data_IF_836840493841
#
_entry.id   IF_836840493841
#
_cell.length_a   1.000
_cell.length_b   1.000
_cell.length_c   1.000
_cell.angle_alpha   90.00
_cell.angle_beta   90.00
_cell.angle_gamma   90.00
#
_symmetry.space_group_name_H-M   'P 1'
#
loop_
_entity.id
_entity.type
_entity.pdbx_description
1 polymer ?
#
# COMPACT_ATOMS: atom_id res chain seq x y z
N UNK A 1 13.76 8.78 5.60
CA UNK A 1 13.54 8.33 6.96
C UNK A 1 14.68 7.43 7.40
N UNK A 2 14.55 5.81 6.88
CA UNK A 2 15.63 5.18 7.18
C UNK A 2 17.30 4.99 6.78
N UNK A 3 17.42 5.92 5.32
CA UNK A 3 18.55 6.53 4.65
C UNK A 3 19.24 7.56 5.46
N UNK A 4 18.34 7.87 6.26
CA UNK A 4 18.84 9.64 6.59
C UNK A 4 19.59 8.88 8.50
N UNK A 5 18.51 7.81 9.20
CA UNK A 5 18.83 7.22 10.51
C UNK A 5 19.09 6.23 10.74
N UNK A 6 18.65 5.51 9.84
CA UNK A 6 18.51 3.54 9.48
C UNK A 6 20.42 3.04 10.63
N UNK A 7 20.82 3.86 10.67
CA UNK A 7 21.94 3.24 11.22
C UNK A 7 22.24 3.71 12.81
N UNK A 8 21.67 4.44 12.98
CA UNK A 8 21.01 4.56 14.90
C UNK A 8 20.38 3.69 14.98
N UNK A 9 19.70 2.16 14.33
CA UNK A 9 18.61 1.75 15.49
C UNK A 9 19.67 0.24 15.54
N UNK A 10 19.60 0.42 16.88
CA UNK A 10 20.20 -0.84 17.35
C UNK A 10 19.16 -1.91 17.56
N UNK A 11 17.51 -1.53 18.00
CA UNK A 11 16.61 -3.19 18.29
C UNK A 11 15.31 -2.32 17.03
N UNK A 12 14.65 -3.40 16.48
CA UNK A 12 13.88 -2.92 15.88
C UNK A 12 12.61 -4.28 16.52
N UNK A 13 11.09 -4.63 16.85
CA UNK A 13 10.05 -4.89 17.08
C UNK A 13 9.45 -4.61 16.18
N UNK A 14 8.86 -6.21 15.48
CA UNK A 14 8.22 -6.45 14.64
C UNK A 14 7.13 -6.65 14.73
N UNK A 15 5.69 -6.22 14.40
CA UNK A 15 4.64 -6.25 14.64
C UNK A 15 3.57 -6.04 13.41
N UNK A 16 3.53 -7.57 12.85
CA UNK A 16 2.37 -7.98 11.80
C UNK A 16 3.86 -8.02 10.87
N UNK A 17 3.14 -8.25 9.17
CA UNK A 17 3.94 -8.57 8.58
C UNK A 17 4.38 -7.22 7.67
N UNK A 18 5.85 -6.91 7.61
CA UNK A 18 6.30 -5.94 6.79
C UNK A 18 7.12 -6.29 5.72
N UNK A 19 6.23 -5.98 4.70
CA UNK A 19 6.17 -6.67 2.96
C UNK A 19 6.57 -5.38 2.34
N UNK A 20 6.34 -3.83 2.09
CA UNK A 20 6.08 -3.19 1.17
C UNK A 20 7.74 -2.23 1.00
N UNK A 21 8.02 -1.61 2.44
CA UNK A 21 9.08 -0.83 1.59
C UNK A 21 10.32 -1.92 1.81
N UNK A 22 11.30 -1.29 1.06
CA UNK A 22 12.58 -1.51 0.81
C UNK A 22 13.71 -1.31 1.55
N UNK A 23 14.02 -0.05 2.42
CA UNK A 23 14.21 0.26 3.23
C UNK A 23 14.17 -0.14 5.04
N UNK A 24 13.03 -1.10 5.16
CA UNK A 24 12.60 -1.89 6.56
C UNK A 24 12.98 -2.91 5.47
N UNK A 25 12.75 -3.61 4.47
CA UNK A 25 13.72 -4.81 4.70
C UNK A 25 15.31 -4.85 4.47
N UNK A 26 15.98 -3.94 4.29
CA UNK A 26 17.29 -3.76 4.10
C UNK A 26 17.73 -3.51 6.11
N UNK A 27 16.84 -3.17 6.62
CA UNK A 27 17.31 -3.09 8.76
C UNK A 27 16.77 -3.97 9.26
N UNK A 28 15.90 -4.85 8.42
CA UNK A 28 15.49 -6.00 8.89
C UNK A 28 16.74 -7.36 8.38
N UNK A 29 17.53 -7.22 7.21
CA UNK A 29 18.38 -8.25 7.03
C UNK A 29 19.44 -7.90 7.74
N UNK A 30 19.92 -6.59 8.50
CA UNK A 30 21.47 -6.34 8.92
C UNK A 30 21.46 -7.25 10.41
N UNK A 31 22.80 -7.58 10.19
CA UNK A 31 23.19 -8.45 11.39
C UNK A 31 23.63 -7.72 12.52
N UNK A 32 23.64 -6.35 12.89
CA UNK A 32 23.91 -5.45 13.74
C UNK A 32 22.72 -4.91 14.28
N UNK A 33 21.56 -5.19 14.12
CA UNK A 33 20.61 -4.37 14.52
C UNK A 33 19.49 -5.92 15.34
N UNK A 34 19.11 -5.77 16.67
CA UNK A 34 18.31 -7.17 17.11
C UNK A 34 17.27 -6.79 16.68
N UNK A 35 16.28 -7.92 16.53
CA UNK A 35 15.25 -7.70 16.16
C UNK A 35 14.12 -9.04 16.48
N UNK A 36 13.27 -8.38 17.24
CA UNK A 36 12.34 -9.37 18.18
C UNK A 36 10.83 -9.57 17.34
N UNK A 37 10.69 -10.46 16.92
CA UNK A 37 9.44 -10.78 15.95
C UNK A 37 8.18 -10.64 17.04
N UNK A 38 6.97 -10.21 16.60
CA UNK A 38 5.68 -10.65 17.65
C UNK A 38 4.71 -11.77 16.76
N UNK A 39 4.47 -12.60 17.41
CA UNK A 39 3.41 -13.35 16.13
C UNK A 39 2.94 -14.67 16.99
N UNK A 40 1.78 -14.35 17.45
CA UNK A 40 0.93 -15.66 17.80
C UNK A 40 0.47 -16.70 16.77
N UNK A 41 1.13 -16.74 15.38
CA UNK A 41 0.75 -17.76 14.57
C UNK A 41 2.27 -18.54 14.67
N UNK A 42 2.22 -19.85 14.63
CA UNK A 42 3.20 -20.58 14.10
C UNK A 42 4.15 -20.28 12.81
N UNK A 43 3.51 -19.38 11.98
CA UNK A 43 4.17 -19.03 10.94
C UNK A 43 4.42 -17.64 11.12
N UNK A 44 5.73 -16.92 11.27
CA UNK A 44 6.16 -15.82 11.82
C UNK A 44 6.93 -14.93 10.35
N UNK A 45 6.37 -13.51 10.56
CA UNK A 45 7.09 -13.04 9.54
C UNK A 45 8.57 -12.34 9.35
N UNK A 46 9.10 -13.40 9.36
CA UNK A 46 10.75 -13.30 9.59
C UNK A 46 11.36 -13.61 8.05
N UNK A 47 11.31 -12.88 7.06
CA UNK A 47 11.75 -13.66 5.48
C UNK A 47 13.50 -13.80 5.49
N UNK A 48 13.96 -12.64 6.10
CA UNK A 48 15.15 -12.68 6.41
C UNK A 48 16.13 -13.96 6.73
N UNK A 49 15.19 -14.54 7.81
CA UNK A 49 15.83 -15.64 8.84
C UNK A 49 16.41 -14.85 9.71
N UNK A 50 16.41 -14.02 10.21
CA UNK A 50 17.36 -13.12 11.23
C UNK A 50 16.82 -12.73 12.32
N UNK A 51 15.79 -12.57 12.98
CA UNK A 51 15.04 -12.65 14.43
C UNK A 51 15.55 -13.00 15.29
N UNK A 52 15.85 -12.38 16.61
CA UNK A 52 16.93 -12.76 17.41
C UNK A 52 16.01 -13.60 18.03
N UNK A 53 14.61 -12.68 18.56
CA UNK A 53 13.32 -13.52 19.43
C UNK A 53 12.03 -13.70 18.68
N UNK A 54 11.50 -14.23 18.92
CA UNK A 54 9.98 -14.66 18.36
C UNK A 54 8.98 -14.78 19.41
N UNK A 55 8.26 -13.70 19.76
CA UNK A 55 7.34 -13.93 21.35
C UNK A 55 5.64 -13.43 20.42
N UNK A 56 5.21 -14.48 21.10
CA UNK A 56 3.61 -14.56 21.17
C UNK A 56 2.94 -13.12 21.21
N UNK A 57 3.40 -12.34 22.08
CA UNK A 57 2.85 -11.09 22.91
C UNK A 57 3.58 -10.15 22.89
N UNK A 58 3.22 -8.64 23.75
CA UNK A 58 4.32 -8.13 24.09
C UNK A 58 3.50 -8.10 25.58
N UNK A 59 3.85 -8.52 26.50
CA UNK A 59 4.23 -7.80 28.04
C UNK A 59 4.13 -6.42 28.45
N UNK A 60 2.53 -5.94 29.00
CA UNK A 60 2.77 -4.73 29.92
C UNK A 60 4.53 -4.42 30.51
N UNK A 61 4.83 -3.81 30.51
CA UNK A 61 6.33 -3.31 31.45
C UNK A 61 5.87 -3.51 32.61
N UNK A 62 6.46 -3.90 33.45
CA UNK A 62 6.33 -4.55 34.91
C UNK A 62 7.17 -3.36 35.64
N UNK A 63 6.85 -2.90 36.50
CA UNK A 63 7.19 -1.30 36.98
C UNK A 63 8.05 -0.32 36.34
N UNK A 64 7.40 0.76 36.60
CA UNK A 64 8.25 2.00 36.65
C UNK A 64 8.72 2.79 35.05
N UNK A 65 8.23 2.93 34.30
CA UNK A 65 8.97 3.56 33.09
C UNK A 65 9.86 3.26 32.18
N UNK A 66 8.24 2.32 31.20
CA UNK A 66 9.24 2.37 29.37
C UNK A 66 9.84 3.30 29.10
N UNK A 67 10.77 3.27 28.84
CA UNK A 67 12.20 3.97 27.78
C UNK A 67 11.87 3.35 26.18
N UNK A 68 11.42 4.24 25.56
CA UNK A 68 11.06 4.24 24.05
C UNK A 68 12.77 5.30 23.22
N UNK A 69 13.76 4.35 24.08
CA UNK A 69 14.88 4.70 23.39
C UNK A 69 15.18 6.09 23.96
N UNK A 70 16.76 6.38 23.45
CA UNK A 70 17.43 7.21 23.81
C UNK A 70 16.98 8.53 24.39
N UNK A 71 16.67 9.90 25.06
CA UNK A 71 16.11 11.29 25.07
C UNK A 71 16.41 11.72 23.59
N UNK A 72 15.21 12.20 22.82
CA UNK A 72 15.06 13.04 21.25
C UNK A 72 14.96 12.03 20.17
N UNK A 73 14.92 10.39 20.80
CA UNK A 73 14.62 9.26 19.94
C UNK A 73 13.25 10.12 19.04
N UNK A 74 12.19 10.04 19.67
CA UNK A 74 10.95 9.96 18.70
C UNK A 74 10.68 11.89 18.08
N UNK A 75 11.59 12.27 18.88
CA UNK A 75 11.54 14.06 17.96
C UNK A 75 12.39 14.22 16.76
N UNK A 76 13.62 13.09 16.77
CA UNK A 76 14.18 12.95 15.68
C UNK A 76 13.36 12.24 14.40
N UNK A 77 12.58 11.48 14.97
CA UNK A 77 11.43 10.68 13.88
C UNK A 77 10.02 11.70 13.72
N UNK A 78 10.25 12.55 14.52
CA UNK A 78 9.05 13.55 14.28
C UNK A 78 9.91 14.61 13.15
N UNK A 79 10.91 14.96 13.41
CA UNK A 79 11.12 15.90 12.32
C UNK A 79 11.36 15.39 11.01
N UNK A 80 12.15 14.45 11.11
CA UNK A 80 11.78 13.49 9.32
C UNK A 80 10.62 13.40 8.70
N UNK A 81 9.22 13.26 10.14
CA UNK A 81 8.18 13.03 8.80
C UNK A 81 7.61 14.42 8.77
N UNK A 82 7.96 15.34 9.16
CA UNK A 82 7.50 16.52 9.33
C UNK A 82 8.21 17.41 7.65
N UNK A 83 9.55 16.83 7.57
CA UNK A 83 10.36 17.47 6.40
C UNK A 83 9.71 16.43 4.91
N UNK A 84 9.25 15.26 5.26
CA UNK A 84 8.77 14.42 4.47
C UNK A 84 7.34 15.31 3.63
N UNK A 85 6.54 15.49 5.12
CA UNK A 85 5.53 16.22 4.81
C UNK A 85 5.22 17.46 4.19
N UNK A 86 6.43 18.12 4.17
CA UNK A 86 6.47 19.34 3.45
C UNK A 86 7.13 19.22 2.44
N UNK A 87 8.02 18.48 1.75
CA UNK A 87 8.30 17.93 0.28
C UNK A 87 6.80 17.18 -0.57
N UNK A 88 6.20 16.43 0.32
CA UNK A 88 4.84 15.76 -0.15
C UNK A 88 3.82 17.11 -0.46
N UNK A 89 4.10 18.58 0.26
CA UNK A 89 2.93 19.03 0.38
C UNK A 89 3.16 20.15 -1.18
N UNK A 90 4.55 20.16 -1.50
CA UNK A 90 4.97 20.69 -3.07
C UNK A 90 4.49 19.85 -4.32
N UNK A 91 4.41 18.73 -3.72
CA UNK A 91 3.66 18.23 -5.22
C UNK A 91 2.28 18.30 -5.61
N UNK A 92 2.38 18.28 -7.02
CA UNK A 92 1.16 19.46 -7.60
C UNK A 92 0.29 18.39 -8.86
N UNK A 93 -0.87 18.74 -8.95
CA UNK A 93 -1.33 18.39 -10.19
C UNK A 93 -1.79 16.84 -9.45
N UNK A 94 -2.63 15.87 -11.02
CA UNK A 94 -2.99 14.83 -10.73
C UNK A 94 -1.86 13.96 -10.73
N UNK A 95 -1.49 12.90 -9.74
CA UNK A 95 -0.51 11.99 -9.90
C UNK A 95 -1.09 10.76 -8.36
N UNK A 96 -0.13 10.12 -8.71
CA UNK A 96 -0.52 8.53 -7.81
C UNK A 96 -0.27 9.14 -6.19
N UNK A 97 0.57 9.94 -5.55
CA UNK A 97 0.61 10.94 -4.62
C UNK A 97 -0.45 11.85 -3.96
N UNK A 98 -1.08 12.70 -4.88
CA UNK A 98 -1.69 13.39 -4.28
C UNK A 98 -3.27 12.93 -4.24
N UNK A 99 -3.34 12.38 -5.51
CA UNK A 99 -4.55 11.31 -5.74
C UNK A 99 -4.62 9.99 -4.46
N UNK A 100 -3.57 9.96 -3.78
CA UNK A 100 -3.78 8.69 -2.54
C UNK A 100 -4.09 9.75 -1.22
N UNK A 101 -3.66 10.87 -1.20
CA UNK A 101 -3.80 11.84 -0.11
C UNK A 101 -5.71 11.74 -0.10
N UNK A 102 -5.70 12.54 -1.19
CA UNK A 102 -7.37 13.32 -1.68
C UNK A 102 -8.00 12.03 -1.31
N UNK A 103 -7.95 10.47 -1.94
CA UNK A 103 -8.99 9.05 -1.40
C UNK A 103 -8.85 8.98 -0.13
N UNK A 104 -7.45 9.72 0.54
CA UNK A 104 -7.31 8.67 2.00
C UNK A 104 -8.28 9.88 2.68
N UNK A 105 -8.37 11.62 2.48
CA UNK A 105 -9.20 12.21 3.03
C UNK A 105 -10.67 11.74 2.88
N UNK A 106 -10.84 11.45 1.77
CA UNK A 106 -12.18 11.29 0.88
C UNK A 106 -12.92 10.21 1.77
N UNK A 107 -12.15 9.36 2.40
CA UNK A 107 -12.27 7.68 2.94
C UNK A 107 -12.91 7.34 3.84
N UNK A 108 -12.53 8.76 4.86
CA UNK A 108 -13.57 8.82 6.24
C UNK A 108 -14.95 8.51 6.20
N UNK A 109 -14.64 7.01 7.06
CA UNK A 109 -16.39 6.36 7.26
C UNK A 109 -16.35 5.20 6.38
N UNK A 110 -15.51 5.11 5.61
CA UNK A 110 -15.41 4.13 4.39
C UNK A 110 -13.98 3.35 4.49
N UNK A 111 -14.03 1.98 4.20
CA UNK A 111 -13.43 0.83 4.06
C UNK A 111 -12.74 0.95 2.58
N UNK A 112 -11.13 0.85 2.90
CA UNK A 112 -10.54 1.23 1.82
C UNK A 112 -9.74 -0.38 1.43
N UNK A 113 -9.89 -0.68 0.34
CA UNK A 113 -8.66 -2.08 -0.35
C UNK A 113 -7.96 -1.26 -1.51
N UNK A 114 -6.69 -1.92 -1.12
CA UNK A 114 -5.22 -1.08 -1.76
C UNK A 114 -5.05 -1.87 -2.38
N UNK A 115 -4.92 -2.21 -4.19
CA UNK A 115 -4.48 -3.20 -4.82
C UNK A 115 -2.81 -3.16 -4.84
N UNK A 116 -2.30 -4.33 -5.24
CA UNK A 116 -0.77 -4.31 -5.39
C UNK A 116 -0.46 -3.22 -6.11
N UNK A 117 0.96 -3.38 -6.52
CA UNK A 117 1.97 -2.22 -7.53
C UNK A 117 2.20 -0.73 -6.87
N UNK A 118 1.61 0.18 -7.72
CA UNK A 118 1.62 1.80 -7.42
C UNK A 118 0.92 1.84 -6.52
N UNK A 119 -0.55 2.05 -6.10
CA UNK A 119 -1.41 1.95 -5.58
C UNK A 119 -1.21 2.17 -4.00
N UNK A 120 -1.07 0.94 -3.55
CA UNK A 120 -0.47 0.60 -2.35
C UNK A 120 0.35 1.16 -1.42
N UNK A 121 1.72 1.75 -2.84
CA UNK A 121 2.86 2.39 -2.70
C UNK A 121 2.51 3.74 -2.34
N UNK A 122 1.76 4.69 -2.97
CA UNK A 122 1.31 5.71 -3.15
C UNK A 122 0.59 6.14 -1.91
N UNK A 123 0.00 4.76 -1.18
CA UNK A 123 -1.17 5.30 -0.17
C UNK A 123 0.11 5.07 1.55
N UNK A 124 1.00 4.45 1.28
CA UNK A 124 2.09 3.92 2.04
C UNK A 124 2.90 5.66 2.49
N UNK A 125 3.22 6.20 1.41
CA UNK A 125 4.06 7.53 1.66
C UNK A 125 3.14 8.82 1.70
N UNK A 126 1.69 8.68 1.18
CA UNK A 126 0.90 9.92 1.46
C UNK A 126 0.23 10.17 1.76
N UNK A 127 -0.48 9.03 2.41
CA UNK A 127 -1.63 9.33 3.36
C UNK A 127 -1.59 9.38 4.86
N UNK A 128 -2.00 10.61 5.65
CA UNK A 128 -1.59 11.25 6.20
C UNK A 128 -2.79 11.77 7.15
N UNK A 129 -2.73 11.96 8.46
CA UNK A 129 -3.60 12.27 9.12
C UNK A 129 -5.10 11.60 9.15
N UNK A 130 -6.03 12.14 9.62
CA UNK A 130 -7.67 11.03 9.67
C UNK A 130 -7.83 10.56 8.32
N UNK A 131 -8.14 9.81 8.34
CA UNK A 131 -9.01 8.80 7.18
C UNK A 131 -9.72 7.44 7.34
N UNK A 132 -9.50 6.76 6.27
CA UNK A 132 -10.33 5.22 6.50
C UNK A 132 -9.94 4.60 8.14
N UNK A 133 -11.07 3.96 8.16
CA UNK A 133 -10.65 2.73 9.79
C UNK A 133 -10.36 1.39 9.59
N UNK A 134 -10.52 1.40 8.19
CA UNK A 134 -10.23 -0.13 8.09
C UNK A 134 -9.26 -0.37 6.60
N UNK A 135 -8.48 -0.72 6.75
CA UNK A 135 -7.35 -0.94 5.30
C UNK A 135 -7.42 -2.13 5.00
N UNK A 136 -7.56 -2.79 4.09
CA UNK A 136 -7.38 -3.82 3.52
C UNK A 136 -6.21 -4.01 1.91
N UNK A 137 -5.60 -5.77 2.11
CA UNK A 137 -4.54 -5.44 0.68
C UNK A 137 -4.72 -6.83 1.18
N UNK A 138 -4.51 -7.54 -0.86
CA UNK A 138 -3.77 -9.17 -1.10
C UNK A 138 -2.92 -8.83 -1.03
N UNK A 139 -2.22 -8.59 0.22
CA UNK A 139 -0.35 -9.04 1.11
C UNK A 139 0.40 -10.72 0.40
N UNK A 140 -0.59 -11.77 0.25
CA UNK A 140 0.00 -12.42 0.24
C UNK A 140 1.61 -12.84 -0.66
N UNK A 141 0.69 -12.94 -2.06
CA UNK A 141 1.64 -13.21 -3.35
C UNK A 141 1.57 -11.48 -3.78
N UNK A 142 0.56 -10.77 -3.59
CA UNK A 142 0.49 -9.36 -3.70
C UNK A 142 0.38 -9.56 -5.79
N UNK A 143 -0.58 -10.05 -5.63
CA UNK A 143 -0.74 -10.47 -7.23
C UNK A 143 -1.65 -9.85 -7.65
N UNK A 144 -1.90 -9.28 -8.93
CA UNK A 144 -3.15 -8.04 -9.19
C UNK A 144 -4.48 -8.72 -9.85
N UNK A 145 -4.86 -10.02 -10.29
CA UNK A 145 -5.99 -10.89 -9.99
C UNK A 145 -6.39 -11.04 -9.20
N UNK A 146 -7.82 -11.16 -8.96
CA UNK A 146 -8.96 -11.30 -8.17
C UNK A 146 -9.25 -10.12 -7.27
N UNK A 147 -8.68 -9.06 -7.26
CA UNK A 147 -8.80 -7.51 -6.33
C UNK A 147 -10.05 -7.38 -6.47
N UNK A 148 -10.83 -6.91 -7.29
CA UNK A 148 -12.50 -6.46 -7.63
C UNK A 148 -12.63 -7.81 -6.95
N UNK A 149 -12.72 -8.77 -7.24
CA UNK A 149 -13.85 -9.54 -6.62
C UNK A 149 -13.63 -9.55 -5.05
N UNK A 150 -12.61 -9.94 -4.50
CA UNK A 150 -11.51 -9.16 -3.26
C UNK A 150 -12.31 -8.36 -2.60
N UNK A 151 -12.31 -7.50 -3.52
CA UNK A 151 -13.32 -6.06 -3.22
C UNK A 151 -14.46 -6.35 -2.12
N UNK A 152 -14.92 -6.61 -3.41
CA UNK A 152 -16.83 -6.64 -3.65
C UNK A 152 -16.71 -7.89 -2.65
N UNK A 153 -16.15 -9.06 -2.06
CA UNK A 153 -16.01 -10.26 -1.55
C UNK A 153 -16.14 -9.49 0.16
N UNK A 154 -14.84 -8.39 0.41
CA UNK A 154 -15.07 -8.08 1.76
C UNK A 154 -15.77 -7.02 1.76
N UNK A 155 -16.71 -5.91 0.86
CA UNK A 155 -17.62 -5.18 1.13
C UNK A 155 -18.91 -5.57 1.98
N UNK A 156 -19.60 -7.06 1.10
CA UNK A 156 -20.34 -7.72 1.10
C UNK A 156 -20.74 -8.01 2.91
N UNK A 157 -19.41 -8.54 3.14
CA UNK A 157 -19.47 -9.20 4.77
C UNK A 157 -19.20 -8.06 5.76
N UNK A 158 -18.43 -7.06 5.49
CA UNK A 158 -18.50 -5.80 6.44
C UNK A 158 -19.49 -4.79 6.02
N UNK A 159 -20.66 -5.09 5.28
CA UNK A 159 -21.79 -3.87 5.48
C UNK A 159 -21.43 -2.52 5.65
N UNK A 160 -20.22 -2.51 4.83
CA UNK A 160 -19.56 -0.85 5.18
C UNK A 160 -19.29 -0.23 3.79
N UNK A 161 -19.68 0.78 3.24
CA UNK A 161 -19.20 1.64 2.31
C UNK A 161 -17.31 1.27 2.10
N UNK A 162 -17.42 0.99 1.24
CA UNK A 162 -15.89 0.56 0.53
C UNK A 162 -15.75 0.85 -0.66
N UNK A 163 -14.41 1.38 -0.77
CA UNK A 163 -13.47 1.95 -1.73
C UNK A 163 -12.24 1.23 -2.11
N UNK A 164 -12.16 0.75 -3.81
CA UNK A 164 -11.32 -0.42 -3.87
C UNK A 164 -10.29 0.40 -4.74
N UNK A 165 -9.02 1.03 -5.05
CA UNK A 165 -8.13 1.73 -5.57
C UNK A 165 -7.09 0.62 -6.13
N UNK A 166 -6.67 0.45 -7.20
CA UNK A 166 -6.48 -0.12 -8.29
C UNK A 166 -5.83 0.36 -9.35
N UNK A 167 -4.56 -0.28 -9.99
CA UNK A 167 -3.91 0.04 -11.20
C UNK A 167 -4.95 -0.68 -12.73
N UNK A 168 -4.65 0.32 -13.60
CA UNK A 168 -5.06 -0.33 -15.08
C UNK A 168 -4.78 -2.04 -15.31
N UNK A 169 -3.73 -2.04 -15.19
CA UNK A 169 -3.86 -3.19 -15.47
C UNK A 169 -4.29 -4.18 -14.54
N UNK A 170 -4.43 -3.88 -13.04
CA UNK A 170 -5.08 -5.15 -12.16
C UNK A 170 -7.23 -4.90 -12.97
N UNK A 171 -7.23 -3.82 -13.27
CA UNK A 171 -8.45 -3.74 -13.58
C UNK A 171 -8.83 -4.74 -14.48
N UNK A 172 -7.85 -4.59 -15.47
CA UNK A 172 -8.33 -5.67 -16.75
C UNK A 172 -7.99 -7.03 -16.71
N UNK A 173 -7.32 -7.85 -15.75
CA UNK A 173 -6.83 -8.70 -15.38
C UNK A 173 -8.21 -9.22 -14.21
N UNK A 174 -9.19 -8.32 -14.17
CA UNK A 174 -9.92 -9.08 -12.93
C UNK A 174 -11.19 -8.29 -13.97
N UNK A 175 -11.57 -7.93 -15.03
CA UNK A 175 -12.40 -7.74 -16.00
C UNK A 175 -13.77 -8.54 -15.81
N UNK A 176 -13.56 -9.64 -15.67
CA UNK A 176 -14.90 -10.67 -14.91
C UNK A 176 -15.74 -10.14 -13.91
N UNK A 177 -14.88 -9.90 -12.96
CA UNK A 177 -15.42 -9.87 -11.43
C UNK A 177 -16.60 -8.22 -11.86
N UNK A 178 -15.90 -7.64 -12.61
CA UNK A 178 -17.29 -6.12 -12.74
C UNK A 178 -18.56 -7.25 -12.99
N UNK A 179 -19.08 -8.32 -14.25
CA UNK A 179 -20.26 -8.63 -14.00
C UNK A 179 -20.57 -9.58 -13.27
N UNK A 180 -19.72 -10.03 -12.26
CA UNK A 180 -19.69 -10.86 -10.68
C UNK A 180 -20.33 -10.12 -9.79
N UNK A 181 -21.32 -8.65 -10.31
CA UNK A 181 -22.03 -7.53 -9.59
C UNK A 181 -22.93 -8.76 -8.21
N UNK A 182 -22.91 -9.03 -7.04
CA UNK A 182 -23.79 -9.54 -6.23
C UNK A 182 -25.08 -8.96 -5.92
N UNK A 183 -26.05 -9.50 -6.26
CA UNK A 183 -27.38 -8.80 -6.45
C UNK A 183 -27.76 -7.84 -5.17
N UNK A 184 -27.94 -6.50 -5.04
CA UNK A 184 -27.83 -6.12 -3.64
C UNK A 184 -27.31 -4.87 -3.64
N UNK A 185 -28.02 -3.04 -2.90
CA UNK A 185 -27.28 -2.27 -3.15
C UNK A 185 -25.56 -2.37 -2.30
N UNK A 186 -24.71 -2.44 -3.12
CA UNK A 186 -23.42 -2.34 -3.16
C UNK A 186 -22.65 -0.84 -2.94
N UNK A 187 -22.17 -0.48 -1.71
CA UNK A 187 -21.90 0.78 -1.63
C UNK A 187 -20.23 0.41 -1.67
N UNK A 188 -20.10 0.32 -2.92
CA UNK A 188 -18.37 0.01 -3.11
C UNK A 188 -18.02 0.72 -5.03
N UNK A 189 -16.72 1.90 -4.39
CA UNK A 189 -16.22 2.22 -5.67
C UNK A 189 -14.96 1.96 -5.29
N UNK A 190 -15.39 1.84 -7.21
CA UNK A 190 -13.57 1.78 -7.73
C UNK A 190 -12.78 2.58 -8.30
N UNK A 191 -11.73 2.86 -8.13
CA UNK A 191 -10.92 3.92 -7.96
C UNK A 191 -9.48 3.30 -9.21
N UNK A 192 -9.44 3.87 -10.29
CA UNK A 192 -8.49 3.09 -10.92
C UNK A 192 -7.60 4.30 -11.50
N UNK A 193 -6.41 3.53 -11.26
CA UNK A 193 -4.99 4.79 -11.38
C UNK A 193 -4.61 3.91 -12.80
N UNK A 194 -5.28 5.19 -14.14
CA UNK A 194 -4.60 4.55 -15.44
C UNK A 194 -4.04 5.43 -15.37
N UNK A 195 -2.32 4.79 -15.44
CA UNK A 195 -0.51 5.70 -15.70
C UNK A 195 0.05 5.13 -16.84
N UNK A 196 -0.98 4.15 -17.67
CA UNK A 196 -0.65 3.40 -19.17
C UNK A 196 0.54 1.96 -18.89
N UNK A 197 -0.47 1.36 -17.36
CA UNK A 197 0.48 -0.72 -17.53
C UNK A 197 1.09 -0.45 -16.56
N UNK A 198 2.46 -1.13 -16.74
CA UNK A 198 3.04 -1.41 -15.71
C UNK A 198 4.40 -0.84 -15.40
N UNK A 199 3.78 0.62 -14.96
CA UNK A 199 4.61 1.43 -14.46
C UNK A 199 5.60 0.93 -13.21
N UNK A 200 5.09 0.62 -12.58
CA UNK A 200 6.16 0.38 -11.51
C UNK A 200 7.45 -0.55 -11.91
N UNK A 201 7.31 -0.82 -12.54
CA UNK A 201 8.51 -1.38 -13.11
C UNK A 201 9.89 -0.48 -13.78
N UNK A 202 9.51 0.96 -14.23
CA UNK A 202 10.16 1.99 -14.48
C UNK A 202 11.27 2.04 -13.28
N UNK A 203 10.89 2.03 -12.26
CA UNK A 203 11.77 2.40 -11.24
C UNK A 203 12.35 0.71 -10.20
N UNK A 204 12.10 -0.11 -10.84
CA UNK A 204 13.00 -1.21 -10.40
C UNK A 204 14.18 -2.07 -11.22
N UNK A 205 15.06 -2.18 -11.23
CA UNK A 205 16.32 -3.01 -11.70
C UNK A 205 16.31 -3.63 -12.71
N UNK A 206 15.05 -4.07 -13.20
CA UNK A 206 14.82 -4.96 -14.65
C UNK A 206 14.43 -3.88 -15.60
N UNK A 207 13.89 -2.99 -15.07
CA UNK A 207 13.39 -1.85 -16.19
C UNK A 207 14.14 -0.52 -16.37
N UNK A 208 15.14 -0.39 -15.12
CA UNK A 208 15.95 0.33 -15.46
C UNK A 208 17.11 -0.44 -16.59
N UNK A 209 17.26 -1.46 -16.69
CA UNK A 209 18.10 -2.71 -17.37
C UNK A 209 17.33 -2.56 -18.59
N UNK A 210 16.60 -2.63 -18.99
CA UNK A 210 15.45 -2.60 -20.40
C UNK A 210 15.90 -1.51 -21.12
N UNK A 211 15.93 -1.98 -22.36
CA UNK A 211 15.70 -0.63 -23.75
C UNK A 211 14.07 -0.88 -23.58
N UNK A 212 14.24 0.29 -24.10
CA UNK A 212 12.62 1.47 -24.18
C UNK A 212 11.75 0.11 -24.58
N UNK A 213 12.22 -0.57 -26.26
CA UNK A 213 11.50 -1.21 -26.78
C UNK A 213 11.02 -3.00 -25.98
N UNK A 214 11.96 -2.98 -24.79
CA UNK A 214 11.50 -4.65 -24.05
C UNK A 214 11.18 -4.05 -22.89
N UNK A 215 11.50 -2.87 -22.42
CA UNK A 215 10.42 -2.06 -21.15
C UNK A 215 9.09 -2.33 -21.70
N UNK A 216 8.12 -1.76 -22.98
CA UNK A 216 7.25 -1.38 -23.38
C UNK A 216 6.57 -2.77 -23.28
N UNK A 217 7.34 -3.48 -24.18
CA UNK A 217 6.92 -4.97 -24.70
C UNK A 217 6.44 -6.08 -23.36
N UNK A 218 7.60 -5.84 -22.68
CA UNK A 218 7.51 -6.95 -21.48
C UNK A 218 6.88 -6.33 -20.07
N UNK A 219 6.68 -4.90 -19.81
CA UNK A 219 7.23 -4.68 -18.61
C UNK A 219 6.25 -3.49 -18.36
N UNK A 220 5.94 -2.42 -19.12
CA UNK A 220 4.96 -1.62 -19.07
C UNK A 220 3.32 -2.38 -19.71
N UNK A 221 3.60 -3.49 -20.59
CA UNK A 221 2.09 -3.49 -20.89
C UNK A 221 1.24 -2.93 -21.15
N UNK A 222 1.44 -1.40 -21.97
CA UNK A 222 0.37 -0.50 -22.03
C UNK A 222 -0.83 -1.04 -22.18
N UNK A 223 -1.97 -1.02 -22.37
CA UNK A 223 -3.53 -1.48 -22.00
C UNK A 223 -4.21 -0.16 -22.94
N UNK A 224 -4.97 -0.99 -24.18
CA UNK A 224 -5.46 -0.36 -25.28
C UNK A 224 -7.05 -0.26 -24.38
N UNK A 225 -7.20 -1.00 -23.00
CA UNK A 225 -9.02 -0.62 -22.88
C UNK A 225 -9.16 0.45 -22.53
N UNK A 226 -10.50 1.10 -22.65
CA UNK A 226 -11.49 2.34 -22.49
C UNK A 226 -11.66 1.53 -20.84
N UNK A 227 -11.26 1.70 -20.00
CA UNK A 227 -11.79 1.43 -18.42
C UNK A 227 -13.65 2.13 -18.17
N UNK A 228 -13.14 3.06 -18.78
CA UNK A 228 -15.08 3.42 -18.29
C UNK A 228 -15.68 2.89 -19.08
N UNK A 229 -15.84 2.99 -20.63
CA UNK A 229 -16.75 1.98 -21.35
C UNK A 229 -16.97 0.66 -21.37
N UNK A 230 -15.54 -0.07 -20.55
CA UNK A 230 -15.88 -1.47 -20.02
C UNK A 230 -16.41 -1.57 -18.83
N UNK A 231 -16.47 -0.46 -17.59
CA UNK A 231 -17.30 -0.72 -16.62
C UNK A 231 -18.68 -0.20 -16.75
N UNK A 232 -18.83 0.79 -18.19
CA UNK A 232 -20.72 0.60 -17.75
C UNK A 232 -21.22 -0.48 -18.87
N UNK A 233 -20.28 -0.69 -19.78
CA UNK A 233 -20.88 -2.13 -20.22
C UNK A 233 -21.29 -3.27 -19.25
N UNK A 234 -20.68 -3.33 -18.20
CA UNK A 234 -20.70 -3.88 -16.58
C UNK A 234 -21.58 -3.52 -16.18
N UNK A 235 -22.30 -2.47 -16.22
CA UNK A 235 -23.26 -1.97 -15.41
C UNK A 235 -22.95 -1.13 -14.50
N UNK A 236 -21.97 -0.71 -14.57
CA UNK A 236 -21.16 0.31 -13.49
C UNK A 236 -21.10 1.86 -14.44
N UNK A 237 -21.59 2.93 -13.33
CA UNK A 237 -21.15 4.73 -13.59
C UNK A 237 -20.08 4.48 -13.56
N UNK A 238 -19.40 5.20 -14.85
CA UNK A 238 -17.69 5.88 -15.06
C UNK A 238 -17.88 7.25 -14.87
N UNK A 239 -16.82 7.68 -14.11
CA UNK A 239 -16.71 9.16 -14.11
C UNK A 239 -15.01 9.03 -14.53
N UNK A 240 -14.21 9.57 -15.42
CA UNK A 240 -12.79 10.36 -15.48
C UNK A 240 -12.50 11.55 -15.21
N UNK A 241 -11.45 11.42 -14.15
CA UNK A 241 -11.11 12.51 -13.20
C UNK A 241 -9.75 12.93 -14.10
N UNK A 242 -9.46 14.50 -14.46
CA UNK A 242 -8.61 14.87 -14.96
C UNK A 242 -7.21 15.61 -14.52
N UNK A 243 -8.04 15.98 -13.23
CA UNK A 243 -7.57 17.20 -11.95
C UNK A 243 -7.92 17.06 -11.24
N UNK A 244 -7.21 17.64 -9.97
CA UNK A 244 -7.91 17.38 -7.91
C UNK A 244 -8.77 18.66 -8.46
N UNK A 245 -9.68 19.36 -8.56
CA UNK A 245 -10.41 20.66 -8.33
C UNK A 245 -11.30 20.20 -7.41
#
# INVERSE_FOLDING_TARGET
LLEAAGDLVEQVVVLGKPTLPRPVSRLLGRQDVRKVVVSGSAEWPDPAGTADAIVPCLAPPQGGGFRWGPDGWMGLWRSFAKEVGEILNTVQGLNHLTAAQAIWEASRGADLWLGASNPIRAFDLAARGPGSVGVFSNRGLAGIDGVIALALGAQSVRGKPMRAVLGDLTFTYDLPSLAARPSGDQDIQLVVFSDGGGTIFASLEHGVAASESMYQRFFAVPQQVSIGQVAEACGWQATQVENLS
#
